data_IF_897151883712
#
_entry.id   IF_897151883712
#
_cell.length_a   1.000
_cell.length_b   1.000
_cell.length_c   1.000
_cell.angle_alpha   90.00
_cell.angle_beta   90.00
_cell.angle_gamma   90.00
#
_symmetry.space_group_name_H-M   'P 1'
#
loop_
_entity.id
_entity.type
_entity.pdbx_description
1 polymer ?
#
# COMPACT_ATOMS: atom_id res chain seq x y z
N UNK A 1 -32.79 -22.27 42.39
CA UNK A 1 -31.80 -21.82 43.72
C UNK A 1 -30.82 -22.09 43.60
N UNK A 2 -29.69 -21.19 42.96
CA UNK A 2 -28.35 -21.20 43.58
C UNK A 2 -27.72 -21.40 41.85
N UNK A 3 -26.87 -20.55 41.59
CA UNK A 3 -25.24 -20.40 40.50
C UNK A 3 -24.07 -21.63 40.85
N UNK A 4 -23.53 -21.71 39.54
CA UNK A 4 -21.72 -21.88 39.68
C UNK A 4 -21.81 -22.24 38.32
N UNK A 5 -20.92 -21.16 37.52
CA UNK A 5 -19.92 -20.90 36.82
C UNK A 5 -18.73 -20.33 37.48
N UNK A 6 -17.72 -20.79 37.72
CA UNK A 6 -16.76 -20.49 36.60
C UNK A 6 -15.79 -21.32 35.96
N UNK A 7 -15.29 -21.17 34.56
CA UNK A 7 -13.71 -20.72 33.32
C UNK A 7 -12.93 -21.64 34.48
N UNK A 8 -11.40 -21.96 33.45
CA UNK A 8 -10.63 -21.59 33.34
C UNK A 8 -9.54 -22.90 32.60
N UNK A 9 -9.25 -21.95 31.46
CA UNK A 9 -7.80 -22.43 30.96
C UNK A 9 -7.22 -23.83 30.34
N UNK A 10 -6.54 -24.17 29.47
CA UNK A 10 -5.61 -23.64 28.48
C UNK A 10 -5.08 -25.16 28.02
N UNK A 11 -4.62 -24.86 26.41
CA UNK A 11 -3.08 -25.17 25.99
C UNK A 11 -2.92 -26.52 26.11
N UNK A 12 -2.59 -27.47 25.02
CA UNK A 12 -1.20 -27.76 25.05
C UNK A 12 -1.60 -29.31 24.46
N UNK A 13 -1.52 -28.74 22.75
CA UNK A 13 0.03 -29.41 21.97
C UNK A 13 0.42 -31.17 21.84
N UNK A 14 0.60 -31.47 20.97
CA UNK A 14 1.23 -32.86 20.54
C UNK A 14 1.01 -33.84 20.42
N UNK A 15 0.44 -34.60 20.05
CA UNK A 15 0.62 -36.02 19.48
C UNK A 15 -0.14 -36.33 18.29
N UNK A 16 0.57 -36.04 16.96
CA UNK A 16 1.89 -36.55 16.19
C UNK A 16 2.65 -37.69 16.58
N UNK A 17 1.28 -38.72 16.20
CA UNK A 17 1.77 -40.32 15.75
C UNK A 17 0.31 -40.93 15.14
N UNK A 18 0.61 -41.72 13.98
CA UNK A 18 0.54 -42.30 13.23
C UNK A 18 -0.63 -42.22 12.27
N UNK A 19 -0.05 -41.95 10.79
CA UNK A 19 -0.37 -42.86 9.75
C UNK A 19 0.46 -42.57 8.36
N UNK A 20 1.66 -43.71 8.51
CA UNK A 20 1.55 -44.27 7.25
C UNK A 20 2.43 -43.55 6.37
N UNK A 21 4.04 -43.36 6.61
CA UNK A 21 4.90 -44.30 5.67
C UNK A 21 4.30 -45.23 4.53
N UNK A 22 4.64 -44.63 2.74
CA UNK A 22 4.89 -45.14 1.76
C UNK A 22 5.16 -44.08 0.90
N UNK A 23 6.64 -43.78 0.37
CA UNK A 23 6.89 -43.53 -1.33
C UNK A 23 8.32 -43.15 -1.08
N UNK A 24 9.40 -43.46 -2.27
CA UNK A 24 10.87 -43.82 -2.08
C UNK A 24 11.68 -42.48 -2.44
N UNK A 25 12.44 -42.52 -2.01
CA UNK A 25 13.52 -41.33 -2.22
C UNK A 25 14.35 -40.74 -3.13
N UNK A 26 13.63 -40.51 -3.72
CA UNK A 26 14.40 -40.41 -5.57
C UNK A 26 13.33 -38.81 -6.20
N UNK A 27 13.10 -37.95 -4.78
CA UNK A 27 12.67 -36.27 -5.40
C UNK A 27 13.13 -35.31 -4.30
N UNK A 28 13.95 -35.72 -3.81
CA UNK A 28 15.00 -34.57 -3.03
C UNK A 28 15.78 -34.04 -3.77
N UNK A 29 15.73 -33.42 -5.14
CA UNK A 29 16.58 -32.64 -5.64
C UNK A 29 16.01 -31.64 -6.45
N UNK A 30 14.56 -31.48 -6.23
CA UNK A 30 13.82 -30.50 -7.07
C UNK A 30 13.10 -29.88 -6.36
N UNK A 31 12.87 -29.84 -4.66
CA UNK A 31 12.45 -28.90 -4.02
C UNK A 31 13.03 -28.41 -3.19
N UNK A 32 14.37 -27.87 -3.53
CA UNK A 32 15.72 -27.49 -2.72
C UNK A 32 15.20 -25.40 -3.00
N UNK A 33 14.60 -24.77 -4.15
CA UNK A 33 14.45 -23.84 -4.57
C UNK A 33 12.89 -23.46 -4.51
N UNK A 34 12.36 -23.93 -3.82
CA UNK A 34 11.18 -23.72 -3.30
C UNK A 34 10.67 -23.25 -2.14
N UNK A 35 11.69 -23.80 -1.29
CA UNK A 35 11.93 -23.39 0.26
C UNK A 35 12.07 -21.81 0.66
N UNK A 36 13.12 -21.30 -0.04
CA UNK A 36 13.03 -19.90 0.43
C UNK A 36 11.91 -18.41 0.23
N UNK A 37 10.73 -18.89 -0.68
CA UNK A 37 9.64 -18.17 -1.04
C UNK A 37 8.49 -18.00 0.26
N UNK A 38 8.50 -19.57 0.88
CA UNK A 38 7.32 -19.85 1.50
C UNK A 38 7.43 -19.66 3.59
N UNK A 39 9.15 -18.81 3.57
CA UNK A 39 9.09 -18.57 4.66
C UNK A 39 8.61 -17.12 5.11
N UNK A 40 8.32 -16.46 4.34
CA UNK A 40 7.39 -14.88 4.26
C UNK A 40 6.04 -14.48 4.48
N UNK A 41 5.55 -15.58 4.68
CA UNK A 41 4.25 -15.59 4.73
C UNK A 41 3.73 -15.28 6.61
N UNK A 42 4.46 -15.59 7.34
CA UNK A 42 4.01 -15.46 8.49
C UNK A 42 4.60 -14.25 9.10
N UNK A 43 5.77 -13.68 8.65
CA UNK A 43 6.39 -12.57 8.77
C UNK A 43 5.85 -10.99 8.71
N UNK A 44 4.95 -11.01 7.19
CA UNK A 44 4.58 -10.04 6.50
C UNK A 44 3.45 -9.35 7.39
N UNK A 45 2.80 -10.22 8.28
CA UNK A 45 1.70 -9.16 9.10
C UNK A 45 2.47 -8.68 10.14
N UNK A 46 3.61 -8.92 10.28
CA UNK A 46 4.49 -7.99 11.46
C UNK A 46 5.44 -6.09 10.68
N UNK A 47 5.51 -6.67 9.45
CA UNK A 47 6.30 -5.57 8.64
C UNK A 47 5.74 -4.40 7.92
N UNK A 48 4.48 -4.20 8.86
CA UNK A 48 3.45 -3.03 8.88
C UNK A 48 4.41 -1.78 9.53
N UNK A 49 5.97 -1.65 9.69
CA UNK A 49 6.68 -0.84 10.32
C UNK A 49 6.56 0.38 9.13
N UNK A 50 6.60 1.28 8.93
CA UNK A 50 6.52 2.61 8.32
C UNK A 50 7.69 2.40 7.47
N UNK A 51 7.22 1.84 6.33
CA UNK A 51 8.87 1.51 5.41
C UNK A 51 9.46 3.30 4.66
N UNK A 52 10.45 3.33 5.14
CA UNK A 52 11.36 4.42 5.27
C UNK A 52 11.46 4.77 3.43
N UNK A 53 11.26 6.03 3.17
CA UNK A 53 11.08 7.03 1.19
C UNK A 53 12.51 6.52 1.04
N UNK A 54 14.03 6.51 2.09
CA UNK A 54 15.18 5.74 1.21
C UNK A 54 14.79 4.46 0.84
N UNK A 55 13.97 2.95 0.92
CA UNK A 55 13.91 2.11 0.57
C UNK A 55 13.34 1.97 -1.34
N UNK A 56 12.54 3.08 -1.49
CA UNK A 56 12.28 3.36 -2.59
C UNK A 56 13.16 2.98 -3.73
N UNK A 57 12.43 2.57 -5.07
CA UNK A 57 12.98 2.47 -6.08
C UNK A 57 13.66 4.29 -6.55
N UNK A 58 14.48 4.66 -7.18
CA UNK A 58 14.57 6.00 -7.81
C UNK A 58 13.99 6.45 -8.44
N UNK A 59 13.50 5.83 -9.41
CA UNK A 59 11.83 6.18 -10.05
C UNK A 59 10.48 6.37 -9.16
N UNK A 60 10.29 5.20 -8.24
CA UNK A 60 9.42 5.97 -6.94
C UNK A 60 9.66 6.65 -6.28
N UNK A 61 11.05 7.43 -5.83
CA UNK A 61 11.34 8.54 -5.32
C UNK A 61 10.66 9.88 -5.85
N UNK A 62 11.03 9.59 -7.21
CA UNK A 62 10.87 10.98 -8.08
C UNK A 62 8.91 10.68 -8.20
N UNK A 63 8.74 10.00 -8.02
CA UNK A 63 7.06 9.92 -8.18
C UNK A 63 6.12 10.24 -6.89
N UNK A 64 6.67 10.60 -5.54
CA UNK A 64 6.41 10.54 -3.87
C UNK A 64 6.86 11.97 -3.83
N UNK A 65 7.81 12.28 -4.49
CA UNK A 65 8.65 13.75 -4.11
C UNK A 65 7.50 14.61 -3.78
N UNK A 66 6.77 14.97 -5.53
CA UNK A 66 5.77 16.27 -4.59
C UNK A 66 5.27 15.86 -3.77
N UNK A 67 4.10 14.68 -3.60
CA UNK A 67 3.54 14.39 -2.21
C UNK A 67 4.63 14.62 -0.96
N UNK A 68 5.01 14.12 -0.77
CA UNK A 68 6.50 14.70 0.63
C UNK A 68 6.11 16.17 0.72
N UNK A 69 6.26 17.22 -0.99
CA UNK A 69 6.63 18.47 -0.35
C UNK A 69 5.08 19.01 -0.12
N UNK A 70 4.40 18.57 -0.79
CA UNK A 70 2.78 18.53 -0.32
C UNK A 70 2.20 18.65 1.24
N UNK A 71 2.32 17.56 1.44
CA UNK A 71 2.14 17.12 2.72
C UNK A 71 2.71 18.10 3.96
N UNK A 72 4.39 18.28 3.02
CA UNK A 72 5.49 19.43 4.39
C UNK A 72 4.28 20.71 4.20
N UNK A 73 4.02 21.31 3.17
CA UNK A 73 3.58 22.49 2.74
C UNK A 73 2.21 22.53 3.84
N UNK A 74 1.52 21.73 3.32
CA UNK A 74 -0.02 22.07 4.54
C UNK A 74 0.33 21.90 5.79
N UNK A 75 1.83 21.30 6.50
CA UNK A 75 2.07 21.17 7.91
C UNK A 75 2.69 22.46 7.79
N UNK A 76 3.54 23.38 7.07
CA UNK A 76 4.00 24.30 7.54
C UNK A 76 2.66 25.39 7.49
N UNK A 77 1.81 25.52 6.59
CA UNK A 77 0.69 26.20 7.07
C UNK A 77 -0.17 26.05 8.19
N UNK A 78 -0.82 24.92 8.63
CA UNK A 78 -1.39 24.74 10.16
C UNK A 78 -0.37 25.02 11.04
N UNK A 79 0.67 25.07 11.09
CA UNK A 79 1.92 25.62 12.01
C UNK A 79 1.52 26.87 12.45
N UNK A 80 1.77 27.59 11.25
CA UNK A 80 1.86 29.18 11.06
C UNK A 80 0.63 29.66 11.72
N UNK A 81 -0.17 28.81 11.48
CA UNK A 81 -1.31 29.60 12.07
C UNK A 81 -2.48 29.15 13.41
N UNK A 82 -1.57 29.56 14.12
CA UNK A 82 -2.04 28.48 16.05
C UNK A 82 -3.05 29.74 15.91
N UNK A 83 -3.53 30.70 15.82
CA UNK A 83 -4.04 31.96 16.11
C UNK A 83 -5.78 31.64 15.83
N UNK A 84 -5.92 30.48 14.51
CA UNK A 84 -6.74 30.69 13.90
C UNK A 84 -7.98 29.39 14.24
N UNK A 85 -8.78 29.42 14.70
CA UNK A 85 -9.32 28.25 15.35
C UNK A 85 -9.94 27.36 14.50
N UNK A 86 -10.56 28.12 12.95
CA UNK A 86 -10.78 27.11 11.77
C UNK A 86 -9.84 26.30 11.52
N UNK A 87 -8.64 27.03 10.97
CA UNK A 87 -6.95 26.48 10.15
C UNK A 87 -6.81 25.37 11.77
N UNK A 88 -6.65 25.05 13.11
CA UNK A 88 -6.43 24.52 14.03
C UNK A 88 -7.40 23.31 13.55
N UNK A 89 -8.56 22.91 14.05
CA UNK A 89 -9.16 22.43 13.78
C UNK A 89 -9.06 21.52 12.01
N UNK A 90 -9.74 21.89 11.36
CA UNK A 90 -9.41 21.62 9.85
C UNK A 90 -8.16 21.64 9.48
N UNK A 91 -7.35 22.29 9.69
CA UNK A 91 -5.83 21.86 9.79
C UNK A 91 -5.03 20.62 10.19
N UNK A 92 -5.58 20.46 11.46
CA UNK A 92 -5.09 19.20 11.99
C UNK A 92 -5.73 17.64 11.54
N UNK A 93 -7.01 18.12 10.34
CA UNK A 93 -7.68 17.13 9.64
C UNK A 93 -6.59 16.54 8.72
N UNK A 94 -6.36 17.93 7.74
CA UNK A 94 -5.58 18.23 6.29
C UNK A 94 -4.33 17.13 6.77
N UNK A 95 -3.71 17.54 7.58
CA UNK A 95 -1.82 17.26 8.53
C UNK A 95 -2.33 15.55 8.54
N UNK A 96 -3.67 15.56 9.37
CA UNK A 96 -3.39 13.54 9.00
C UNK A 96 -3.99 12.72 7.84
N UNK A 97 -4.82 13.42 6.81
CA UNK A 97 -4.87 12.97 5.67
C UNK A 97 -3.96 12.95 4.91
N UNK A 98 -2.92 14.08 4.56
CA UNK A 98 -2.04 14.20 3.50
C UNK A 98 -1.29 13.31 4.12
N UNK A 99 -0.71 13.08 5.44
CA UNK A 99 -0.06 11.76 5.78
C UNK A 99 -0.57 10.54 5.45
N UNK A 100 -1.42 10.04 5.77
CA UNK A 100 -2.48 8.85 5.46
C UNK A 100 -2.16 8.53 3.99
N UNK A 101 -2.18 9.60 3.09
CA UNK A 101 -2.09 9.73 1.50
C UNK A 101 -1.09 9.13 1.23
N UNK A 102 0.34 9.59 1.79
CA UNK A 102 2.01 9.99 1.37
C UNK A 102 1.94 8.17 1.71
N UNK A 103 1.81 7.85 3.31
CA UNK A 103 1.95 6.65 3.58
C UNK A 103 1.18 5.31 2.54
N UNK A 104 0.11 5.58 1.77
CA UNK A 104 -0.57 4.81 0.92
C UNK A 104 0.13 4.64 -0.51
N UNK A 105 0.30 6.04 -1.18
CA UNK A 105 1.28 6.58 -2.37
C UNK A 105 2.44 5.48 -2.46
N UNK A 106 3.01 5.87 -0.77
CA UNK A 106 4.65 5.19 -0.58
C UNK A 106 4.34 3.37 -1.01
N UNK A 107 3.11 2.86 -0.71
CA UNK A 107 3.09 1.45 -0.81
C UNK A 107 2.63 0.65 -1.99
N UNK A 108 2.05 1.92 -2.61
CA UNK A 108 1.65 1.11 -4.10
C UNK A 108 2.51 1.88 -5.09
N UNK A 109 3.73 2.62 -4.59
CA UNK A 109 4.81 2.65 -5.72
C UNK A 109 5.76 1.62 -5.43
N UNK A 110 5.89 1.05 -3.89
CA UNK A 110 6.46 -0.21 -3.83
C UNK A 110 5.92 -1.53 -4.84
N UNK A 111 5.09 -1.67 -4.87
CA UNK A 111 4.08 -2.29 -5.97
C UNK A 111 4.39 -2.22 -7.18
N UNK A 112 4.28 -0.88 -7.94
CA UNK A 112 4.55 -1.01 -8.79
C UNK A 112 6.06 -1.27 -9.17
N UNK A 113 7.01 -1.14 -8.44
CA UNK A 113 8.58 -1.56 -8.53
C UNK A 113 8.94 -3.03 -8.51
N UNK A 114 7.61 -3.86 -7.34
CA UNK A 114 7.62 -5.31 -8.12
C UNK A 114 6.61 -5.33 -8.97
N UNK A 115 5.87 -5.23 -9.77
CA UNK A 115 5.60 -5.28 -10.50
C UNK A 115 6.01 -5.18 -11.96
N UNK A 116 7.23 -4.00 -12.13
CA UNK A 116 8.20 -3.96 -13.11
C UNK A 116 8.88 -4.82 -12.89
N UNK A 117 9.39 -5.40 -11.94
CA UNK A 117 10.59 -6.56 -12.00
C UNK A 117 9.55 -7.68 -12.53
N UNK A 118 8.80 -8.05 -11.85
CA UNK A 118 7.99 -9.08 -12.53
C UNK A 118 7.71 -9.07 -14.31
N UNK A 119 7.66 -8.03 -14.75
CA UNK A 119 7.48 -7.47 -16.16
C UNK A 119 8.67 -8.12 -16.78
N UNK A 120 9.95 -7.28 -16.27
CA UNK A 120 11.21 -7.65 -16.68
C UNK A 120 11.82 -9.00 -16.92
N UNK A 121 11.60 -9.85 -15.89
CA UNK A 121 11.98 -11.28 -15.74
C UNK A 121 10.91 -11.86 -16.68
N UNK A 122 9.63 -11.69 -16.59
CA UNK A 122 9.15 -12.42 -17.56
C UNK A 122 9.67 -11.98 -19.24
N UNK A 123 10.25 -10.75 -20.01
CA UNK A 123 10.07 -10.50 -20.71
C UNK A 123 11.94 -11.24 -21.27
N UNK A 124 12.57 -11.27 -19.85
CA UNK A 124 13.77 -12.17 -20.39
C UNK A 124 14.07 -13.45 -19.98
N UNK A 125 12.63 -14.12 -19.37
CA UNK A 125 12.30 -15.58 -20.02
C UNK A 125 11.98 -15.75 -21.37
N UNK A 126 11.05 -15.12 -21.91
CA UNK A 126 10.60 -15.02 -23.25
C UNK A 126 11.67 -15.19 -24.00
N UNK A 127 12.54 -14.05 -24.16
CA UNK A 127 13.70 -13.87 -25.30
C UNK A 127 14.58 -15.32 -24.55
N UNK A 128 14.42 -15.78 -23.59
CA UNK A 128 15.45 -17.13 -23.13
C UNK A 128 14.99 -18.26 -24.18
N UNK A 129 13.41 -18.36 -23.95
CA UNK A 129 12.78 -19.76 -24.34
C UNK A 129 12.44 -19.87 -25.65
N UNK A 130 12.86 -18.50 -26.26
CA UNK A 130 12.33 -18.30 -27.87
C UNK A 130 10.59 -18.86 -28.16
N UNK A 131 10.49 -19.50 -29.01
CA UNK A 131 8.77 -20.57 -29.61
C UNK A 131 8.83 -21.26 -28.45
N UNK A 132 8.86 -21.91 -27.48
CA UNK A 132 8.34 -22.40 -25.98
C UNK A 132 7.57 -21.38 -25.13
N UNK A 133 8.20 -19.81 -25.59
CA UNK A 133 7.66 -18.35 -24.48
C UNK A 133 6.00 -18.24 -24.88
N UNK A 134 5.65 -18.82 -26.34
CA UNK A 134 4.42 -18.76 -26.48
C UNK A 134 3.10 -19.72 -25.63
N UNK A 135 4.21 -20.97 -25.07
CA UNK A 135 3.46 -21.36 -24.40
C UNK A 135 3.11 -20.68 -22.57
N UNK A 136 3.57 -19.95 -22.09
CA UNK A 136 3.56 -19.28 -21.21
C UNK A 136 2.58 -18.16 -21.04
N UNK A 137 2.00 -18.35 -20.09
CA UNK A 137 0.74 -17.48 -19.86
C UNK A 137 1.11 -15.92 -19.54
N UNK A 138 0.60 -14.82 -20.47
CA UNK A 138 0.95 -13.58 -20.61
C UNK A 138 0.51 -12.67 -19.29
N UNK A 139 1.48 -12.48 -18.45
CA UNK A 139 1.28 -11.93 -17.35
C UNK A 139 1.23 -10.37 -17.08
N UNK A 140 2.28 -10.38 -18.89
CA UNK A 140 3.01 -8.89 -18.07
C UNK A 140 1.52 -8.04 -18.98
N UNK A 141 0.82 -8.17 -19.40
CA UNK A 141 -0.52 -6.99 -19.96
C UNK A 141 -1.09 -6.52 -18.70
N UNK A 142 -1.27 -7.44 -17.76
CA UNK A 142 -2.08 -7.21 -16.84
C UNK A 142 -1.17 -6.20 -15.44
N UNK A 143 0.13 -6.85 -15.82
CA UNK A 143 1.03 -5.92 -14.60
C UNK A 143 1.30 -4.86 -15.11
N UNK A 144 1.25 -4.86 -16.65
CA UNK A 144 1.33 -2.86 -17.22
C UNK A 144 -0.05 -2.49 -17.11
N UNK A 145 -0.90 -2.45 -17.28
CA UNK A 145 -2.29 -2.07 -16.59
C UNK A 145 -2.16 -1.54 -15.37
N UNK A 146 -2.24 -2.37 -14.84
CA UNK A 146 -1.81 -2.10 -12.67
C UNK A 146 -0.86 -1.32 -12.69
N UNK A 147 0.17 -0.59 -13.48
CA UNK A 147 0.99 0.23 -13.27
C UNK A 147 0.55 1.21 -13.23
N UNK A 148 -0.41 1.10 -14.90
CA UNK A 148 -1.04 2.59 -15.35
C UNK A 148 -1.74 2.89 -14.44
N UNK A 149 -2.62 2.01 -13.85
CA UNK A 149 -3.87 2.36 -12.67
C UNK A 149 -2.86 3.26 -11.51
N UNK A 150 -1.95 2.69 -10.88
CA UNK A 150 -1.18 2.81 -9.88
C UNK A 150 -0.85 4.61 -10.18
N UNK A 151 -0.26 4.72 -10.92
CA UNK A 151 0.68 5.95 -11.79
C UNK A 151 -0.72 7.42 -11.80
N UNK A 152 -1.84 6.88 -12.26
CA UNK A 152 -2.99 7.42 -12.18
C UNK A 152 -3.57 8.09 -10.79
N UNK A 153 -3.32 6.73 -9.76
CA UNK A 153 -4.24 7.39 -8.80
C UNK A 153 -2.92 7.73 -7.78
N UNK A 154 -1.66 8.30 -8.34
CA UNK A 154 -0.08 9.49 -7.37
C UNK A 154 -1.05 9.94 -8.21
N UNK A 155 -1.33 10.24 -9.47
CA UNK A 155 -1.49 11.56 -9.64
C UNK A 155 -3.12 12.58 -9.22
N UNK A 156 -4.27 11.54 -8.98
CA UNK A 156 -4.92 12.09 -8.35
C UNK A 156 -4.94 12.46 -6.79
N UNK A 157 -4.15 11.35 -6.29
CA UNK A 157 -3.63 11.92 -4.71
C UNK A 157 -2.70 13.62 -4.75
N UNK A 158 -2.10 13.50 -6.03
CA UNK A 158 -1.38 15.08 -5.69
C UNK A 158 -1.93 16.36 -6.32
N UNK A 159 -2.77 15.92 -7.09
CA UNK A 159 -4.12 16.95 -7.08
C UNK A 159 -5.02 17.23 -6.14
N UNK A 160 -5.39 16.51 -5.79
CA UNK A 160 -6.06 16.57 -3.93
C UNK A 160 -5.34 17.57 -2.71
N UNK A 161 -4.44 16.87 -2.53
CA UNK A 161 -3.42 17.27 -1.63
C UNK A 161 -3.31 19.12 -2.56
N UNK A 162 -3.04 19.10 -3.92
CA UNK A 162 -3.00 20.67 -4.18
C UNK A 162 -4.35 21.20 -3.64
N UNK A 163 -5.69 20.68 -4.28
CA UNK A 163 -7.11 21.41 -4.21
C UNK A 163 -7.03 21.54 -2.47
N UNK A 164 -6.64 20.90 -1.36
CA UNK A 164 -6.84 20.67 -0.09
C UNK A 164 -5.61 22.16 0.41
N UNK A 165 -4.43 22.27 -0.22
CA UNK A 165 -3.66 23.05 0.23
C UNK A 165 -3.68 24.34 -0.14
N UNK A 166 -4.26 24.44 -1.29
CA UNK A 166 -5.33 25.91 -1.49
C UNK A 166 -6.13 26.42 -1.15
N UNK A 167 -7.02 25.31 -0.67
CA UNK A 167 -8.15 25.71 0.43
C UNK A 167 -7.69 26.17 1.53
N UNK A 168 -6.85 25.55 2.29
CA UNK A 168 -6.05 25.98 3.84
C UNK A 168 -5.80 27.05 3.46
N UNK A 169 -4.82 27.74 2.62
CA UNK A 169 -4.01 29.21 2.13
C UNK A 169 -5.63 30.01 2.41
N UNK A 170 -6.44 29.86 1.01
CA UNK A 170 -7.48 30.81 1.42
C UNK A 170 -8.22 30.68 2.49
N UNK A 171 -8.36 30.18 3.56
CA UNK A 171 -9.04 29.94 5.01
C UNK A 171 -7.27 30.93 5.75
N UNK A 172 -6.12 30.69 5.75
CA UNK A 172 -5.74 31.11 6.38
C UNK A 172 -5.19 32.89 5.80
N UNK A 173 -5.48 33.41 4.92
CA UNK A 173 -5.68 34.28 4.45
C UNK A 173 -6.67 35.10 4.48
N UNK A 174 -7.76 34.77 5.59
CA UNK A 174 -8.99 35.22 6.12
C UNK A 174 -9.92 36.07 5.03
N UNK A 175 -9.58 35.78 3.68
CA UNK A 175 -9.99 36.65 2.76
C UNK A 175 -11.50 36.29 1.90
N UNK A 176 -12.15 34.98 2.47
CA UNK A 176 -13.28 34.35 2.11
C UNK A 176 -14.20 33.69 2.99
N UNK A 177 -15.55 33.37 3.57
CA UNK A 177 -16.10 32.45 4.32
C UNK A 177 -15.37 31.53 3.86
N UNK A 178 -15.00 30.21 4.81
CA UNK A 178 -14.35 29.27 4.54
C UNK A 178 -15.55 28.22 4.65
N UNK A 179 -15.49 27.76 3.03
CA UNK A 179 -16.45 26.65 2.45
C UNK A 179 -15.79 25.11 3.51
N UNK A 180 -16.94 25.58 4.30
CA UNK A 180 -16.63 23.88 5.14
C UNK A 180 -17.32 22.76 4.75
N UNK A 181 -17.94 22.62 3.61
CA UNK A 181 -18.55 21.88 2.83
C UNK A 181 -17.80 20.94 1.79
N UNK A 182 -17.33 22.18 0.91
CA UNK A 182 -16.44 21.88 0.09
C UNK A 182 -15.28 21.21 0.39
N UNK A 183 -14.63 21.73 1.25
CA UNK A 183 -13.64 21.04 2.21
C UNK A 183 -13.78 19.46 2.54
N UNK A 184 -14.74 19.35 3.17
CA UNK A 184 -15.54 18.12 3.80
C UNK A 184 -15.64 16.87 2.54
N UNK A 185 -16.36 17.22 1.75
CA UNK A 185 -16.39 16.55 0.31
C UNK A 185 -14.95 16.21 -0.51
N UNK A 186 -14.05 17.06 -0.20
CA UNK A 186 -12.44 17.36 -0.88
C UNK A 186 -12.06 15.56 0.25
N UNK A 187 -12.14 15.59 1.42
CA UNK A 187 -11.60 14.95 1.98
C UNK A 187 -12.30 13.34 2.20
N UNK A 188 -13.69 13.59 1.74
CA UNK A 188 -14.30 12.20 1.67
C UNK A 188 -14.22 11.49 0.09
N UNK A 189 -13.88 12.77 -0.38
CA UNK A 189 -13.25 11.99 -2.07
C UNK A 189 -12.15 11.47 -2.16
N UNK A 190 -11.21 12.25 -0.60
CA UNK A 190 -9.83 11.56 -0.61
C UNK A 190 -9.68 9.84 -0.30
N UNK A 191 -10.93 9.50 1.23
CA UNK A 191 -10.79 8.33 1.83
C UNK A 191 -11.48 7.17 0.62
N UNK A 192 -12.52 8.23 -0.43
CA UNK A 192 -12.93 7.16 -1.74
C UNK A 192 -11.88 6.74 -2.08
N UNK A 193 -10.99 7.40 -2.90
CA UNK A 193 -9.39 7.08 -3.71
C UNK A 193 -8.60 5.97 -2.55
N UNK A 194 -8.13 6.58 -1.36
CA UNK A 194 -7.85 5.92 0.00
C UNK A 194 -8.43 4.05 -0.29
N UNK A 195 -9.59 3.83 -0.36
CA UNK A 195 -10.36 2.85 -0.03
C UNK A 195 -9.85 1.77 -1.63
N UNK A 196 -10.01 2.60 -2.77
CA UNK A 196 -9.90 2.08 -4.05
C UNK A 196 -8.24 1.68 -4.36
N UNK A 197 -7.39 2.02 -3.74
CA UNK A 197 -5.96 1.63 -3.51
C UNK A 197 -5.84 0.89 -2.60
N UNK A 198 -6.50 0.53 -1.76
CA UNK A 198 -6.50 -0.57 -0.28
C UNK A 198 -6.98 -2.03 -1.48
N UNK A 199 -8.18 -1.55 -2.29
CA UNK A 199 -8.44 -2.82 -2.92
C UNK A 199 -7.85 -3.23 -4.28
N UNK A 200 -6.76 -2.22 -4.79
CA UNK A 200 -6.03 -2.32 -5.59
C UNK A 200 -4.86 -3.08 -5.00
N UNK A 201 -4.07 -2.98 -4.45
CA UNK A 201 -3.54 -3.42 -3.42
C UNK A 201 -3.52 -4.80 -3.34
N UNK A 202 -4.75 -5.48 -2.54
CA UNK A 202 -5.10 -6.34 -2.22
C UNK A 202 -5.38 -7.15 -3.67
N UNK A 203 -5.93 -6.63 -4.75
CA UNK A 203 -5.79 -7.68 -5.61
C UNK A 203 -4.55 -7.54 -6.70
N UNK A 204 -3.43 -6.93 -6.66
CA UNK A 204 -2.58 -7.20 -7.02
C UNK A 204 -1.38 -8.10 -6.10
N UNK A 205 -1.87 -7.89 -4.64
CA UNK A 205 -0.63 -8.97 -4.04
C UNK A 205 -1.60 -10.17 -3.99
N UNK A 206 -2.39 -10.26 -3.89
CA UNK A 206 -3.20 -11.55 -3.48
C UNK A 206 -3.10 -12.46 -4.96
N UNK A 207 -2.57 -11.93 -6.12
CA UNK A 207 -2.24 -12.26 -7.37
C UNK A 207 -0.44 -12.74 -7.75
N UNK A 208 -0.13 -12.14 -6.78
CA UNK A 208 1.55 -12.52 -6.66
C UNK A 208 1.63 -13.84 -5.95
N UNK A 209 0.59 -14.24 -4.97
CA UNK A 209 0.82 -14.99 -3.89
C UNK A 209 0.14 -16.21 -4.69
N UNK A 210 -0.53 -16.28 -5.87
CA UNK A 210 -1.42 -17.80 -6.72
C UNK A 210 -0.11 -17.47 -8.06
#
# INVERSE_FOLDING_TARGET
>A
MRFAFPAVAAVGAVVLAMAGMILPAAACAGAAVIGMLLASAAGVRKRRAAMSYDELSGDARTLVRPLVRLNREIEELVDANPSSPEIKVIGSEAVAESRRMLEHATRLLQARSELKRAVESQRELRRNFGDKADQLPDRSSEAVDAIAKIEAAIQGAQMSLTDMKTRLTLAAAGTQEFDHEGFRESLANLRALDASLDEAEEMTLGRLEG
#
